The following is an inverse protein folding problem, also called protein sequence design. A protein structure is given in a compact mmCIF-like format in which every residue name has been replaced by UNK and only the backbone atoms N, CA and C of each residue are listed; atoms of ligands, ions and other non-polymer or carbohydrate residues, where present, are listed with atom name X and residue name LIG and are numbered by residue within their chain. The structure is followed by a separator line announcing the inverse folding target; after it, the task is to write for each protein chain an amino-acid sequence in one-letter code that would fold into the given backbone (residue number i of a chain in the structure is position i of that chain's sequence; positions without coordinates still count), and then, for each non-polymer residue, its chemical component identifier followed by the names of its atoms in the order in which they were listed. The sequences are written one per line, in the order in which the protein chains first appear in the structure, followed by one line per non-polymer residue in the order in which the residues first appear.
data_IF_280315933962
#
_entry.id   IF_280315933962
#
_cell.length_a   1.000
_cell.length_b   1.000
_cell.length_c   1.000
_cell.angle_alpha   90.00
_cell.angle_beta   90.00
_cell.angle_gamma   90.00
#
_symmetry.space_group_name_H-M   'P 1'
#
loop_
_entity.id
_entity.type
_entity.pdbx_description
1 polymer ?
#
# COMPACT_ATOMS: atom_id res chain seq x y z
N UNK A 1 -25.81 13.92 72.83
CA UNK A 1 -25.13 12.62 71.54
C UNK A 1 -26.28 12.18 70.18
N UNK A 2 -26.16 12.71 69.09
CA UNK A 2 -25.31 12.91 67.60
C UNK A 2 -25.53 11.66 67.26
N UNK A 3 -26.58 11.44 66.42
CA UNK A 3 -26.49 10.57 65.32
C UNK A 3 -26.86 11.43 63.84
N UNK A 4 -25.60 11.57 63.28
CA UNK A 4 -26.03 12.18 61.88
C UNK A 4 -25.80 11.34 60.78
N UNK A 5 -27.05 11.01 60.42
CA UNK A 5 -27.00 10.18 58.86
C UNK A 5 -26.78 10.71 57.94
N UNK A 6 -25.52 10.35 57.71
CA UNK A 6 -25.11 10.90 55.91
C UNK A 6 -25.85 9.46 54.95
N UNK A 7 -26.68 10.49 54.16
CA UNK A 7 -26.58 9.68 52.64
C UNK A 7 -25.38 9.25 51.96
N UNK A 8 -25.02 7.83 51.57
CA UNK A 8 -23.59 7.64 50.60
C UNK A 8 -25.09 7.81 48.82
N UNK A 9 -24.49 8.82 48.13
CA UNK A 9 -24.95 8.28 46.68
C UNK A 9 -24.05 7.61 46.24
N UNK A 10 -24.81 6.77 45.85
CA UNK A 10 -24.67 6.10 44.79
C UNK A 10 -23.46 6.35 43.14
N UNK A 11 -22.47 6.22 43.21
CA UNK A 11 -21.97 6.58 42.33
C UNK A 11 -21.31 5.26 40.87
N UNK A 12 -22.94 5.17 39.95
CA UNK A 12 -22.74 4.17 39.12
C UNK A 12 -21.46 4.93 37.93
N UNK A 13 -20.74 3.98 38.02
CA UNK A 13 -19.37 4.52 37.07
C UNK A 13 -19.63 3.03 35.80
N UNK A 14 -20.09 4.36 35.13
CA UNK A 14 -20.78 3.50 33.55
C UNK A 14 -18.68 3.35 33.31
N UNK A 15 -18.35 2.39 32.99
CA UNK A 15 -17.27 1.59 32.66
C UNK A 15 -17.59 1.80 31.02
N UNK A 16 -17.42 2.41 30.64
CA UNK A 16 -17.27 2.59 28.62
C UNK A 16 -16.26 1.39 28.39
N UNK A 17 -15.90 0.31 28.06
CA UNK A 17 -15.43 -0.29 27.73
C UNK A 17 -15.42 -0.28 25.70
N UNK A 18 -14.55 0.62 26.02
CA UNK A 18 -13.85 0.47 24.03
C UNK A 18 -13.48 -0.37 24.31
N UNK A 19 -14.54 -1.60 23.16
CA UNK A 19 -13.72 -2.85 22.62
C UNK A 19 -12.87 -2.12 21.29
N UNK A 20 -11.46 -2.18 21.80
CA UNK A 20 -10.58 -2.15 20.59
C UNK A 20 -10.61 -2.84 19.92
N UNK A 21 -11.16 -2.53 18.37
CA UNK A 21 -10.95 -3.65 17.44
C UNK A 21 -9.74 -4.06 17.12
N UNK A 22 -9.08 -5.13 17.56
CA UNK A 22 -7.24 -5.39 17.57
C UNK A 22 -7.53 -6.15 16.10
N UNK A 23 -6.99 -5.49 15.13
CA UNK A 23 -6.82 -6.11 13.44
C UNK A 23 -5.51 -7.17 13.80
N UNK A 24 -5.88 -7.76 13.11
CA UNK A 24 -4.37 -9.03 12.42
C UNK A 24 -3.51 -8.76 11.71
N UNK A 25 -2.76 -8.37 11.93
CA UNK A 25 -1.47 -8.49 10.32
C UNK A 25 -1.23 -9.30 9.96
N UNK A 26 -1.39 -9.51 8.47
CA UNK A 26 -0.68 -10.17 7.69
C UNK A 26 0.99 -9.86 6.64
N UNK A 27 1.92 -10.30 7.02
CA UNK A 27 2.84 -10.26 6.08
C UNK A 27 2.53 -9.79 4.36
N UNK A 28 3.10 -8.79 3.51
CA UNK A 28 2.86 -8.72 2.33
C UNK A 28 4.29 -8.63 1.81
N UNK A 29 4.49 -9.39 0.54
CA UNK A 29 5.89 -9.64 -0.35
C UNK A 29 5.20 -8.73 -1.79
N UNK A 30 6.10 -9.65 -2.76
CA UNK A 30 5.63 -9.62 -4.18
C UNK A 30 6.51 -8.75 -4.82
N UNK A 31 5.64 -8.07 -5.80
CA UNK A 31 6.27 -7.31 -7.32
C UNK A 31 6.24 -5.52 -6.78
N UNK A 32 5.52 -4.88 -5.59
CA UNK A 32 5.67 -3.59 -4.97
C UNK A 32 5.13 -2.85 -6.32
N UNK A 33 5.83 -1.36 -6.18
CA UNK A 33 5.46 -0.41 -7.07
C UNK A 33 6.03 -0.78 -8.33
N UNK A 34 5.36 -0.21 -9.70
CA UNK A 34 5.77 -0.29 -10.93
C UNK A 34 5.50 1.04 -11.39
N UNK A 35 6.64 1.89 -11.68
CA UNK A 35 6.64 3.52 -11.64
C UNK A 35 6.89 3.48 -13.45
N UNK A 36 6.01 4.56 -14.08
CA UNK A 36 5.96 4.67 -16.01
C UNK A 36 6.30 5.88 -15.64
N UNK A 37 7.66 6.53 -15.77
CA UNK A 37 8.39 7.85 -15.91
C UNK A 37 8.37 8.60 -17.45
N UNK A 38 7.64 7.78 -18.30
CA UNK A 38 7.53 8.00 -19.31
C UNK A 38 6.52 9.18 -19.73
N UNK A 39 5.30 9.29 -19.33
CA UNK A 39 4.02 10.09 -19.47
C UNK A 39 4.28 11.33 -18.62
N UNK A 40 5.82 11.32 -17.99
CA UNK A 40 6.31 12.46 -17.25
C UNK A 40 6.93 13.30 -18.22
N UNK A 41 7.52 13.16 -19.15
CA UNK A 41 8.38 13.67 -20.64
C UNK A 41 9.61 13.92 -19.95
N UNK A 42 9.97 13.30 -18.73
CA UNK A 42 11.73 13.72 -18.17
C UNK A 42 12.62 14.27 -19.09
N UNK A 43 12.29 13.60 -20.20
CA UNK A 43 14.07 13.38 -21.20
C UNK A 43 13.30 14.66 -21.79
N UNK A 44 12.71 15.49 -22.38
CA UNK A 44 12.44 16.42 -22.72
C UNK A 44 12.77 17.97 -22.16
N UNK A 45 12.61 17.33 -20.56
CA UNK A 45 13.48 18.74 -20.23
C UNK A 45 14.84 18.03 -19.98
N UNK A 46 15.18 17.20 -20.23
CA UNK A 46 16.80 17.04 -20.14
C UNK A 46 16.98 16.21 -19.14
N UNK A 47 16.16 15.25 -18.26
CA UNK A 47 16.04 14.44 -17.11
C UNK A 47 16.04 13.02 -17.49
N UNK A 48 17.12 12.58 -16.84
CA UNK A 48 17.37 11.10 -16.77
C UNK A 48 16.91 10.88 -15.23
N UNK A 49 16.02 9.53 -15.66
CA UNK A 49 15.76 8.95 -14.38
C UNK A 49 16.29 7.61 -14.04
N UNK A 50 16.33 6.95 -12.98
CA UNK A 50 17.06 5.88 -12.82
C UNK A 50 17.08 4.96 -11.82
N UNK A 51 16.72 3.92 -11.62
CA UNK A 51 16.86 2.60 -10.21
C UNK A 51 17.77 3.22 -9.22
N UNK A 52 17.71 3.01 -7.94
CA UNK A 52 18.70 3.18 -6.56
C UNK A 52 18.18 2.44 -5.87
N UNK A 53 19.58 1.28 -5.24
CA UNK A 53 19.30 0.53 -4.00
C UNK A 53 18.68 -0.44 -3.70
N UNK A 54 18.67 -1.18 -5.52
CA UNK A 54 17.74 -2.13 -5.62
C UNK A 54 16.85 -1.94 -5.92
N UNK A 55 16.07 -1.34 -6.24
CA UNK A 55 15.01 -1.11 -6.84
C UNK A 55 15.66 -1.70 -9.10
N UNK A 56 14.36 -2.47 -9.70
CA UNK A 56 15.14 -2.20 -10.79
C UNK A 56 14.61 -1.60 -12.03
N UNK A 57 15.40 -1.06 -13.03
CA UNK A 57 15.19 -0.80 -14.02
C UNK A 57 15.02 -1.62 -14.72
N UNK A 58 13.92 -1.36 -15.78
CA UNK A 58 13.06 -2.01 -16.62
C UNK A 58 12.93 -1.48 -17.98
N UNK A 59 13.85 -0.46 -18.62
CA UNK A 59 14.27 -0.16 -19.54
C UNK A 59 12.94 1.11 -20.10
N UNK A 60 11.74 0.96 -19.96
CA UNK A 60 9.96 1.90 -19.79
C UNK A 60 10.11 2.39 -18.25
N UNK A 61 10.20 1.48 -17.25
CA UNK A 61 9.61 1.93 -15.86
C UNK A 61 10.62 0.96 -14.71
N UNK A 62 10.45 1.96 -13.72
CA UNK A 62 11.31 1.59 -12.76
C UNK A 62 10.51 1.12 -11.39
N UNK A 63 10.96 -0.55 -10.68
CA UNK A 63 10.04 -1.31 -10.24
C UNK A 63 11.19 -1.27 -8.96
N UNK A 64 10.04 -1.10 -8.28
CA UNK A 64 10.09 -0.98 -6.58
C UNK A 64 9.76 -2.45 -5.94
N UNK A 65 10.20 -3.70 -5.12
CA UNK A 65 9.72 -4.88 -4.71
C UNK A 65 9.50 -4.06 -3.39
N UNK A 66 8.34 -5.35 -3.03
CA UNK A 66 8.08 -5.09 -1.48
C UNK A 66 8.98 -5.33 -1.15
N UNK A 67 9.62 -4.34 0.30
CA UNK A 67 10.23 -4.54 1.47
C UNK A 67 9.70 -5.59 2.34
N UNK A 68 10.67 -5.90 3.04
CA UNK A 68 10.34 -6.57 4.94
C UNK A 68 9.79 -5.65 5.36
N UNK A 69 8.79 -6.13 6.38
CA UNK A 69 7.86 -5.46 7.27
C UNK A 69 6.69 -4.68 6.77
N UNK A 70 6.26 -4.71 5.59
CA UNK A 70 5.31 -4.71 4.74
C UNK A 70 4.37 -5.45 5.36
N UNK A 71 3.08 -5.06 5.38
CA UNK A 71 1.77 -5.61 6.22
C UNK A 71 0.42 -4.97 5.32
N UNK A 72 -0.38 -5.97 5.64
CA UNK A 72 -1.85 -5.90 5.72
C UNK A 72 -2.51 -5.90 7.34
N UNK A 73 -3.11 -5.05 7.31
CA UNK A 73 -4.12 -5.10 8.64
C UNK A 73 -5.46 -5.18 8.13
N UNK A 74 -6.19 -6.85 8.70
CA UNK A 74 -7.33 -6.77 8.61
C UNK A 74 -8.45 -7.23 9.31
N UNK A 75 -9.78 -7.20 9.57
CA UNK A 75 -10.41 -7.53 10.91
C UNK A 75 -11.52 -8.52 10.03
N UNK A 76 -12.65 -7.67 9.76
CA UNK A 76 -13.77 -8.20 9.08
C UNK A 76 -13.64 -7.58 7.70
N UNK A 77 -13.02 -6.61 7.60
CA UNK A 77 -12.42 -5.98 6.29
C UNK A 77 -11.29 -5.30 6.16
N UNK A 78 -10.65 -4.92 5.24
CA UNK A 78 -8.94 -4.43 5.38
C UNK A 78 -9.45 -3.14 6.46
N UNK A 79 -8.56 -2.71 7.09
CA UNK A 79 -8.66 -1.80 7.96
C UNK A 79 -7.36 -0.78 7.45
N UNK A 80 -6.33 -1.29 7.56
CA UNK A 80 -5.17 -0.27 6.94
C UNK A 80 -4.35 -1.48 6.29
N UNK A 81 -2.99 -0.71 6.09
CA UNK A 81 -1.77 -1.42 5.56
C UNK A 81 -0.87 -0.25 5.34
N UNK A 82 0.52 -1.39 5.06
CA UNK A 82 1.68 -0.35 4.57
C UNK A 82 2.68 -0.90 4.26
N UNK A 83 2.56 -0.89 2.99
CA UNK A 83 3.69 -1.51 2.15
C UNK A 83 4.80 -0.41 2.04
N UNK A 84 6.05 -1.46 2.35
CA UNK A 84 7.10 -0.75 1.86
C UNK A 84 7.76 -1.48 1.20
N UNK A 85 8.93 -0.17 -0.04
CA UNK A 85 9.24 -0.55 -0.90
C UNK A 85 10.77 -0.37 -1.03
N UNK A 86 11.59 -1.68 -1.33
CA UNK A 86 12.95 -1.73 -2.12
C UNK A 86 13.62 -0.86 -2.28
N UNK A 87 14.97 -0.17 -2.22
CA UNK A 87 15.16 1.20 -3.10
C UNK A 87 14.49 2.12 -3.34
N UNK A 88 14.87 2.88 -4.73
CA UNK A 88 14.29 4.44 -4.65
C UNK A 88 14.70 4.62 -6.33
N UNK A 89 14.41 5.97 -6.78
CA UNK A 89 14.40 6.66 -7.91
C UNK A 89 15.20 8.10 -7.72
N UNK A 90 15.91 7.91 -8.92
CA UNK A 90 16.82 8.96 -8.99
C UNK A 90 16.39 9.35 -9.81
N UNK A 91 16.46 11.30 -10.00
CA UNK A 91 15.91 11.97 -11.28
C UNK A 91 17.23 12.95 -11.37
N UNK A 92 17.94 12.98 -12.48
CA UNK A 92 19.01 14.15 -12.58
C UNK A 92 19.21 14.69 -14.12
N UNK A 93 19.62 15.55 -13.29
CA UNK A 93 19.87 16.68 -14.58
C UNK A 93 21.29 17.64 -14.72
N UNK A 94 21.98 17.01 -15.46
CA UNK A 94 23.23 17.85 -15.27
C UNK A 94 23.63 16.82 -14.16
N UNK A 95 24.65 17.73 -13.75
CA UNK A 95 25.86 17.65 -12.13
C UNK A 95 24.22 17.43 -10.79
N UNK A 96 22.89 18.39 -10.98
CA UNK A 96 21.98 17.56 -9.93
C UNK A 96 21.13 16.98 -10.11
N UNK A 97 20.71 16.34 -9.01
CA UNK A 97 19.94 15.08 -8.73
C UNK A 97 19.51 15.25 -7.31
N UNK A 98 18.15 14.30 -7.54
CA UNK A 98 16.88 14.63 -6.67
C UNK A 98 16.76 12.69 -6.39
N UNK A 99 17.06 12.12 -4.93
CA UNK A 99 16.82 11.02 -4.84
C UNK A 99 15.16 11.01 -3.99
N UNK A 100 14.51 9.91 -4.73
CA UNK A 100 13.82 9.44 -4.05
C UNK A 100 13.63 7.84 -3.13
N UNK A 101 14.15 7.60 -1.83
CA UNK A 101 13.73 6.62 -1.30
C UNK A 101 13.04 6.10 0.11
N UNK A 102 13.48 5.12 0.85
CA UNK A 102 12.17 4.91 1.56
C UNK A 102 11.02 4.64 1.37
N UNK A 103 10.50 4.64 0.59
CA UNK A 103 9.37 5.05 -0.01
C UNK A 103 8.46 3.77 0.75
N UNK A 104 6.78 4.18 1.04
CA UNK A 104 5.74 3.07 1.06
C UNK A 104 4.46 3.86 0.44
N UNK A 105 3.62 2.59 0.83
CA UNK A 105 2.05 3.11 0.37
C UNK A 105 1.50 2.49 1.69
N UNK A 106 0.13 3.51 1.75
CA UNK A 106 -0.57 3.54 2.45
C UNK A 106 -1.67 2.96 1.76
N UNK A 107 -1.97 1.22 2.74
CA UNK A 107 -3.25 0.70 1.97
C UNK A 107 -4.42 1.89 1.95
N UNK A 108 -4.88 2.37 3.30
CA UNK A 108 -5.81 3.22 3.92
C UNK A 108 -6.30 4.02 3.27
N UNK A 109 -5.12 4.92 3.19
CA UNK A 109 -5.40 6.47 2.52
C UNK A 109 -5.07 6.38 1.01
N UNK A 110 -4.36 5.49 0.15
CA UNK A 110 -3.41 5.10 -0.84
C UNK A 110 -2.72 6.31 -1.36
N UNK A 111 -1.93 6.85 0.07
CA UNK A 111 -1.31 7.39 0.12
C UNK A 111 0.59 6.81 -0.25
N UNK A 112 1.12 7.79 -1.10
CA UNK A 112 2.49 7.04 -1.07
C UNK A 112 3.83 8.29 -0.81
N UNK A 113 4.32 7.98 0.46
CA UNK A 113 5.42 8.57 0.76
C UNK A 113 6.87 8.26 0.35
N UNK A 114 7.89 9.13 0.42
CA UNK A 114 8.83 8.82 0.33
C UNK A 114 10.09 10.14 1.08
N UNK A 115 11.18 9.50 1.38
CA UNK A 115 12.27 10.43 1.70
C UNK A 115 13.02 11.37 0.32
N UNK A 116 12.19 12.32 0.23
CA UNK A 116 12.93 13.27 -0.97
C UNK A 116 14.39 14.45 -0.84
N UNK A 117 15.36 13.83 -1.59
CA UNK A 117 16.73 14.12 -0.65
C UNK A 117 17.11 14.06 0.79
N UNK A 118 16.97 15.35 1.73
CA UNK A 118 16.96 15.04 2.87
C UNK A 118 15.76 15.92 3.87
N UNK A 119 14.41 15.35 3.08
CA UNK A 119 13.67 15.05 3.80
C UNK A 119 12.45 14.07 3.72
N UNK A 120 12.12 13.61 5.04
CA UNK A 120 11.77 12.35 5.26
C UNK A 120 10.03 12.48 5.35
N UNK A 121 9.19 11.88 4.98
CA UNK A 121 7.75 11.27 5.18
C UNK A 121 7.15 12.46 3.75
N UNK A 122 7.59 12.82 3.10
CA UNK A 122 7.37 13.52 2.01
C UNK A 122 6.26 12.94 1.20
N UNK A 123 4.88 13.48 1.33
CA UNK A 123 3.68 12.48 0.09
C UNK A 123 3.75 13.09 -1.27
N UNK A 124 4.19 12.44 -2.32
CA UNK A 124 4.39 12.18 -3.14
C UNK A 124 3.77 11.80 -3.93
N UNK A 125 2.80 10.89 -3.97
CA UNK A 125 1.84 10.23 -4.78
C UNK A 125 0.39 9.85 -4.15
N UNK A 126 -0.48 9.88 -4.74
CA UNK A 126 -1.68 9.28 -4.39
C UNK A 126 -2.16 8.39 -5.67
N UNK A 127 -2.64 6.70 -4.99
CA UNK A 127 -3.29 5.94 -5.34
C UNK A 127 -4.59 5.69 -5.25
N UNK A 128 -5.61 5.88 -6.45
CA UNK A 128 -7.37 5.29 -5.71
C UNK A 128 -6.83 4.19 -5.24
N UNK A 129 -7.93 3.60 -4.21
CA UNK A 129 -7.70 2.60 -3.66
C UNK A 129 -9.26 1.69 -3.16
N UNK A 130 -9.93 2.88 -4.48
CA UNK A 130 -11.55 2.22 -4.21
C UNK A 130 -12.13 0.56 -4.64
N UNK A 131 -11.51 0.35 -5.82
CA UNK A 131 -11.29 -1.11 -5.77
C UNK A 131 -9.66 -1.65 -6.39
N UNK A 132 -9.71 -2.68 -5.86
CA UNK A 132 -8.68 -3.40 -6.24
C UNK A 132 -8.85 -4.49 -6.99
N UNK A 133 -7.84 -5.11 -8.08
CA UNK A 133 -7.68 -6.77 -8.43
C UNK A 133 -7.30 -7.79 -7.64
N UNK A 134 -7.56 -8.51 -7.59
CA UNK A 134 -7.76 -9.35 -6.73
C UNK A 134 -7.16 -10.93 -7.79
N UNK A 135 -5.75 -11.70 -7.96
CA UNK A 135 -5.55 -12.44 -8.77
C UNK A 135 -5.32 -13.81 -8.03
N UNK A 136 -5.82 -15.15 -7.98
CA UNK A 136 -5.46 -16.10 -7.78
C UNK A 136 -4.48 -17.11 -8.38
N UNK A 137 -3.58 -17.46 -8.62
CA UNK A 137 -3.12 -18.74 -9.44
C UNK A 137 -3.12 -19.85 -8.93
N UNK A 138 -3.46 -21.20 -9.24
CA UNK A 138 -3.65 -22.46 -8.67
C UNK A 138 -2.36 -22.96 -8.20
N UNK A 139 -2.16 -23.87 -7.35
CA UNK A 139 -0.91 -24.34 -6.81
C UNK A 139 -0.02 -23.58 -5.66
N UNK A 140 -0.96 -22.42 -5.31
CA UNK A 140 -0.09 -20.98 -4.56
C UNK A 140 -1.56 -20.99 -3.45
N UNK A 141 -1.02 -20.54 -2.20
CA UNK A 141 -1.69 -20.23 -1.35
C UNK A 141 -2.16 -18.69 -1.20
N UNK A 142 -1.03 -17.90 -1.86
CA UNK A 142 -1.12 -16.85 -1.73
C UNK A 142 -2.06 -15.63 -3.63
N UNK A 143 -2.45 -14.94 -2.58
CA UNK A 143 -3.26 -13.98 -3.79
C UNK A 143 -2.51 -12.69 -4.05
N UNK A 144 -2.50 -12.43 -5.41
CA UNK A 144 -2.42 -10.97 -6.11
C UNK A 144 -2.90 -9.72 -5.50
N UNK A 145 -2.87 -8.68 -4.78
CA UNK A 145 -3.51 -7.25 -4.97
C UNK A 145 -2.62 -6.27 -5.48
N UNK A 146 -3.46 -5.90 -6.73
CA UNK A 146 -3.33 -4.57 -7.35
C UNK A 146 -4.09 -4.17 -7.49
N UNK A 147 -3.56 -2.37 -7.20
CA UNK A 147 -4.45 -1.25 -7.47
C UNK A 147 -4.72 -0.72 -8.82
N UNK A 148 -6.01 -0.61 -9.19
CA UNK A 148 -6.54 -0.69 -11.14
C UNK A 148 -6.20 0.52 -11.46
N UNK A 149 -6.26 1.34 -10.74
CA UNK A 149 -6.49 3.55 -10.91
C UNK A 149 -4.91 3.72 -11.19
N UNK A 150 -4.68 4.50 -11.80
CA UNK A 150 -3.54 5.28 -12.14
C UNK A 150 -2.72 6.17 -10.88
N UNK A 151 -1.07 6.11 -10.51
CA UNK A 151 -0.60 6.60 -9.90
C UNK A 151 -0.51 8.70 -10.40
N UNK A 152 -1.33 8.93 -9.26
CA UNK A 152 -1.07 10.63 -9.25
C UNK A 152 -0.13 11.90 -8.38
N UNK A 153 0.57 12.12 -9.31
CA UNK A 153 1.61 12.55 -8.63
C UNK A 153 0.87 14.08 -7.54
N UNK A 154 1.59 14.13 -6.53
CA UNK A 154 1.24 15.40 -6.06
C UNK A 154 1.95 16.79 -6.37
N UNK A 155 1.31 18.16 -6.41
CA UNK A 155 1.92 19.58 -7.24
C UNK A 155 3.08 19.74 -6.49
N UNK A 156 3.26 19.52 -5.18
CA UNK A 156 4.08 20.21 -4.09
C UNK A 156 4.74 19.45 -4.69
N UNK A 157 5.27 18.01 -4.54
CA UNK A 157 6.66 17.60 -5.47
C UNK A 157 7.03 17.69 -6.48
N UNK A 158 5.99 18.27 -7.41
CA UNK A 158 6.80 18.96 -8.68
C UNK A 158 7.44 20.07 -8.46
N UNK A 159 6.97 20.92 -7.79
CA UNK A 159 7.27 22.16 -7.44
C UNK A 159 8.60 21.71 -6.95
N UNK A 160 8.95 20.64 -5.90
CA UNK A 160 10.16 20.45 -4.98
C UNK A 160 11.64 20.43 -5.91
N UNK A 161 11.20 19.21 -6.80
CA UNK A 161 11.66 18.41 -7.96
C UNK A 161 12.34 19.53 -8.91
N UNK A 162 11.28 20.42 -9.40
CA UNK A 162 12.01 21.84 -10.35
C UNK A 162 12.42 22.39 -9.58
N UNK A 163 12.48 22.68 -8.38
CA UNK A 163 13.31 23.68 -7.70
C UNK A 163 15.21 23.05 -7.62
N UNK A 164 14.82 21.75 -7.12
CA UNK A 164 16.42 20.87 -7.06
C UNK A 164 16.75 20.86 -8.08
N UNK A 165 16.21 20.21 -9.28
CA UNK A 165 16.75 20.10 -10.79
C UNK A 165 17.11 21.33 -11.81
N UNK A 166 16.38 22.11 -11.67
CA UNK A 166 16.64 24.09 -12.16
C UNK A 166 15.72 23.27 -13.33
N UNK A 167 14.16 22.36 -13.08
CA UNK A 167 13.23 22.43 -14.41
C UNK A 167 12.18 22.98 -14.16
N UNK A 168 11.17 22.96 -15.15
CA UNK A 168 9.83 23.15 -15.69
C UNK A 168 8.95 22.29 -15.44
N UNK A 169 9.48 20.62 -14.84
CA UNK A 169 8.40 20.08 -15.44
C UNK A 169 7.02 19.88 -14.79
N UNK A 170 5.67 19.76 -16.06
CA UNK A 170 4.77 20.28 -15.35
C UNK A 170 4.07 18.90 -15.25
N UNK A 171 3.44 18.34 -13.93
CA UNK A 171 3.14 16.87 -14.41
C UNK A 171 1.85 16.94 -12.97
N UNK A 172 1.39 18.01 -13.10
CA UNK A 172 0.34 18.54 -11.82
C UNK A 172 -0.95 17.50 -12.57
N UNK A 173 -1.75 16.18 -11.59
CA UNK A 173 -2.99 15.69 -11.73
C UNK A 173 -2.41 14.76 -13.40
N UNK A 174 -1.29 14.37 -13.64
CA UNK A 174 -0.91 13.48 -14.54
C UNK A 174 -1.19 11.68 -13.94
N UNK A 175 -1.91 11.63 -14.33
CA UNK A 175 -2.16 10.11 -14.09
C UNK A 175 -1.40 8.99 -14.98
N UNK A 176 -0.26 8.49 -14.22
CA UNK A 176 0.38 7.66 -14.23
C UNK A 176 -0.29 5.65 -14.73
N UNK A 177 -0.28 5.68 -15.74
CA UNK A 177 -0.25 4.11 -16.03
C UNK A 177 0.73 3.12 -15.21
N UNK A 178 0.17 3.31 -13.50
CA UNK A 178 1.22 2.90 -12.44
C UNK A 178 0.12 2.36 -11.44
N UNK A 179 1.18 1.05 -10.72
CA UNK A 179 0.21 0.65 -9.89
C UNK A 179 0.94 -0.25 -8.77
N UNK A 180 0.47 -0.58 -8.25
CA UNK A 180 0.61 -1.18 -6.44
C UNK A 180 0.70 -2.22 -6.29
N UNK A 181 1.58 -3.48 -6.73
CA UNK A 181 1.07 -5.15 -6.32
C UNK A 181 1.52 -5.53 -5.46
N UNK A 182 1.31 -6.13 -4.23
CA UNK A 182 1.97 -6.86 -3.10
C UNK A 182 0.52 -8.43 -2.90
N UNK A 183 1.67 -9.53 -2.48
CA UNK A 183 1.22 -10.83 -2.17
C UNK A 183 1.09 -10.73 -1.25
N UNK A 184 -0.22 -11.20 -0.77
CA UNK A 184 -0.13 -11.90 0.85
C UNK A 184 -0.60 -13.28 1.13
N UNK A 185 -0.53 -14.04 1.61
CA UNK A 185 -0.76 -15.41 1.66
C UNK A 185 -2.05 -16.29 2.22
N UNK A 186 -3.15 -16.55 1.86
CA UNK A 186 -4.25 -16.78 1.81
C UNK A 186 -4.14 -18.14 3.66
N UNK A 187 -3.21 -18.79 3.53
CA UNK A 187 -2.60 -19.43 4.74
C UNK A 187 -1.70 -19.25 5.69
N UNK A 188 -1.87 -20.20 6.77
CA UNK A 188 -0.57 -19.92 7.67
C UNK A 188 0.04 -21.59 7.92
N UNK A 189 0.53 -22.09 7.08
CA UNK A 189 0.95 -23.76 6.95
C UNK A 189 -0.49 -24.16 6.15
N UNK A 190 -0.81 -25.62 6.89
CA UNK A 190 -1.92 -26.08 6.40
C UNK A 190 -3.09 -25.11 7.10
N UNK A 191 -3.25 -24.21 7.84
CA UNK A 191 -4.56 -23.68 7.95
C UNK A 191 -4.80 -22.22 7.39
N UNK A 192 -6.17 -22.41 6.90
CA UNK A 192 -6.88 -21.11 5.83
C UNK A 192 -7.05 -20.49 6.72
N UNK A 193 -6.93 -19.34 6.34
CA UNK A 193 -7.27 -17.73 6.98
C UNK A 193 -8.76 -17.34 6.52
N UNK A 194 -9.85 -18.45 6.82
CA UNK A 194 -10.86 -17.75 6.58
C UNK A 194 -11.37 -16.34 6.88
N UNK A 195 -11.02 -15.82 8.20
CA UNK A 195 -11.21 -14.67 8.51
C UNK A 195 -10.66 -13.40 7.27
N UNK A 196 -9.13 -13.69 6.61
CA UNK A 196 -8.74 -12.61 5.77
C UNK A 196 -9.88 -12.73 4.52
N UNK A 197 -10.09 -14.49 3.74
CA UNK A 197 -10.87 -14.58 2.63
C UNK A 197 -12.07 -13.27 2.69
N UNK A 198 -12.51 -13.78 4.20
CA UNK A 198 -13.92 -12.68 4.25
C UNK A 198 -13.78 -11.41 3.97
N UNK A 199 -12.40 -11.06 4.77
CA UNK A 199 -12.24 -9.39 4.99
C UNK A 199 -11.81 -9.46 3.64
N UNK A 200 -11.58 -9.88 2.27
CA UNK A 200 -10.86 -9.64 1.07
C UNK A 200 -11.99 -9.96 0.03
N UNK A 201 -13.19 -10.31 0.51
CA UNK A 201 -14.57 -10.70 0.00
C UNK A 201 -14.84 -11.72 -0.84
N UNK A 202 -13.63 -12.65 -0.38
CA UNK A 202 -13.22 -13.78 -1.36
C UNK A 202 -13.99 -15.19 -1.24
N UNK A 203 -15.06 -14.85 -0.22
CA UNK A 203 -15.94 -16.14 0.20
C UNK A 203 -16.84 -16.55 -1.15
N UNK A 204 -17.34 -16.64 -2.06
CA UNK A 204 -17.92 -16.79 -3.17
C UNK A 204 -16.93 -17.77 -3.99
N UNK A 205 -15.37 -17.58 -4.26
CA UNK A 205 -14.65 -17.54 -4.78
C UNK A 205 -13.52 -19.17 -4.43
N UNK A 206 -13.48 -19.16 -2.97
CA UNK A 206 -13.01 -20.48 -2.49
C UNK A 206 -13.84 -20.85 -1.66
N UNK A 207 -13.62 -22.63 -1.70
CA UNK A 207 -14.26 -23.73 -1.49
C UNK A 207 -13.37 -23.65 0.05
N UNK A 208 -13.81 -23.08 0.97
CA UNK A 208 -13.12 -23.30 2.56
C UNK A 208 -13.55 -24.77 2.96
N UNK A 209 -14.27 -25.22 2.67
CA UNK A 209 -14.49 -26.84 2.58
C UNK A 209 -13.89 -27.70 2.50
N UNK A 210 -13.04 -27.69 1.78
CA UNK A 210 -12.08 -28.51 1.54
C UNK A 210 -10.72 -28.59 1.64
N UNK A 211 -10.72 -27.56 2.27
CA UNK A 211 -9.59 -26.98 3.58
C UNK A 211 -8.46 -26.77 2.29
N UNK A 212 -6.82 -26.52 2.95
CA UNK A 212 -6.21 -26.07 1.55
C UNK A 212 -6.13 -26.17 0.55
N UNK A 213 -6.52 -27.79 0.14
CA UNK A 213 -6.99 -27.98 -1.23
C UNK A 213 -8.03 -27.22 -2.14
N UNK A 214 -8.86 -27.03 -1.52
CA UNK A 214 -9.44 -25.85 -2.18
C UNK A 214 -9.12 -24.52 -2.52
N UNK A 215 -8.05 -24.04 -1.08
CA UNK A 215 -6.91 -23.16 -2.07
C UNK A 215 -6.20 -23.34 -3.26
N UNK A 216 -5.78 -24.58 -3.39
CA UNK A 216 -4.54 -24.96 -3.76
C UNK A 216 -5.28 -24.85 -5.57
N UNK A 217 -6.23 -25.75 -5.32
CA UNK A 217 -6.98 -26.10 -6.85
C UNK A 217 -7.67 -24.87 -7.41
N UNK A 218 -7.99 -23.41 -6.52
CA UNK A 218 -8.57 -22.58 -6.72
C UNK A 218 -7.63 -21.68 -7.77
N UNK A 219 -8.49 -20.98 -8.92
CA UNK A 219 -7.77 -19.57 -9.46
C UNK A 219 -9.14 -18.89 -9.94
N UNK A 220 -8.77 -17.55 -9.58
CA UNK A 220 -9.85 -17.04 -10.05
C UNK A 220 -8.76 -14.99 -10.42
N UNK A 221 -9.93 -14.36 -10.32
CA UNK A 221 -9.68 -12.70 -10.75
C UNK A 221 -10.94 -12.21 -10.95
N UNK A 222 -10.61 -11.64 -9.75
CA UNK A 222 -11.70 -10.81 -9.42
C UNK A 222 -11.56 -8.97 -9.30
N UNK A 223 -12.81 -8.33 -9.42
CA UNK A 223 -12.48 -6.94 -8.83
C UNK A 223 -13.26 -6.76 -7.65
N UNK A 224 -12.24 -6.35 -6.62
CA UNK A 224 -13.11 -6.11 -5.23
C UNK A 224 -13.37 -4.56 -4.41
N UNK A 225 -14.45 -4.16 -4.30
CA UNK A 225 -14.32 -2.54 -3.71
C UNK A 225 -13.71 -2.58 -2.20
N UNK A 226 -12.96 -1.75 -1.82
CA UNK A 226 -12.27 -1.69 -0.75
C UNK A 226 -13.18 -0.66 -0.22
N UNK A 227 -14.05 0.52 -0.36
CA UNK A 227 -14.87 1.55 0.02
C UNK A 227 -16.22 0.95 0.43
#
# INVERSE_FOLDING_TARGET
MSRIRTLIPFVLVLLFLAVSCIGTDIPATGPGLNLSLYELDLQSHGIAASAVAGAVDTDDRIRLNVARGSKLTYTSNILSGKILFVGGVQLAKGTRKVIFKSMSFDVKTGLITATVGDVAGVKFATLDISAVEITKHEGTTAIRITTINGLRMLASVTASINAQLGSDIDVVDTELDDSVSFDVDLAVGQQINTDLILALGLNAEIDTSHGIQGLLDSSFEVSVDWM
#
